data_IF_596077620220
#
_entry.id   IF_596077620220
#
_cell.length_a   1.000
_cell.length_b   1.000
_cell.length_c   1.000
_cell.angle_alpha   90.00
_cell.angle_beta   90.00
_cell.angle_gamma   90.00
#
_symmetry.space_group_name_H-M   'P 1'
#
loop_
_entity.id
_entity.type
_entity.pdbx_description
1 polymer ?
#
# COMPACT_ATOMS: atom_id res chain seq x y z
N UNK A 1 14.87 -2.85 23.42
CA UNK A 1 13.58 -3.69 23.38
C UNK A 1 14.56 -4.34 22.18
N UNK A 2 13.82 -5.71 22.37
CA UNK A 2 13.94 -6.71 21.37
C UNK A 2 12.79 -7.25 21.23
N UNK A 3 12.28 -6.98 19.31
CA UNK A 3 11.02 -7.53 18.62
C UNK A 3 11.85 -8.90 18.42
N UNK A 4 10.54 -10.22 18.08
CA UNK A 4 10.68 -11.16 16.97
C UNK A 4 10.49 -10.83 15.76
N UNK A 5 11.31 -11.64 14.74
CA UNK A 5 10.92 -11.48 13.43
C UNK A 5 9.78 -11.28 12.92
N UNK A 6 8.72 -11.99 13.88
CA UNK A 6 6.93 -12.30 13.18
C UNK A 6 6.76 -10.91 13.65
N UNK A 7 6.94 -10.77 14.98
CA UNK A 7 6.32 -9.47 14.90
C UNK A 7 6.91 -8.29 14.54
N UNK A 8 7.92 -8.50 13.92
CA UNK A 8 8.33 -7.07 12.91
C UNK A 8 7.75 -6.96 11.49
N UNK A 9 7.10 -8.00 11.45
CA UNK A 9 6.32 -8.40 10.04
C UNK A 9 5.16 -7.91 9.85
N UNK A 10 4.40 -8.11 11.15
CA UNK A 10 3.37 -7.72 11.02
C UNK A 10 3.12 -6.34 11.55
N UNK A 11 4.29 -5.37 12.08
CA UNK A 11 4.31 -4.06 12.42
C UNK A 11 4.39 -3.76 10.50
N UNK A 12 5.29 -4.35 9.81
CA UNK A 12 5.95 -3.39 8.70
C UNK A 12 4.09 -4.08 7.58
N UNK A 13 4.14 -5.11 8.05
CA UNK A 13 2.47 -5.43 7.27
C UNK A 13 1.30 -4.15 7.57
N UNK A 14 0.68 -4.00 8.59
CA UNK A 14 0.06 -3.66 9.03
C UNK A 14 0.50 -1.66 8.56
N UNK A 15 1.48 -0.89 9.29
CA UNK A 15 1.91 0.00 8.55
C UNK A 15 1.60 0.69 7.06
N UNK A 16 2.30 -0.70 6.23
CA UNK A 16 2.18 -0.42 5.20
C UNK A 16 0.68 -0.70 4.19
N UNK A 17 -0.28 -0.66 5.14
CA UNK A 17 -2.10 -0.88 4.72
C UNK A 17 -2.03 -2.68 4.24
N UNK A 18 -1.10 -3.59 4.14
CA UNK A 18 -1.14 -4.82 4.02
C UNK A 18 -2.12 -5.57 4.77
N UNK A 19 -2.79 -5.38 6.07
CA UNK A 19 -2.71 -6.17 7.30
C UNK A 19 -3.86 -5.38 7.40
N UNK A 20 -4.98 -5.53 7.80
CA UNK A 20 -5.83 -6.48 6.79
C UNK A 20 -5.73 -5.93 5.25
N UNK A 21 -5.83 -6.84 4.43
CA UNK A 21 -5.66 -6.65 2.97
C UNK A 21 -6.85 -5.68 2.42
N UNK A 22 -6.94 -5.17 1.43
CA UNK A 22 -7.69 -4.18 0.49
C UNK A 22 -8.90 -2.93 1.86
N UNK A 23 -8.24 -2.32 2.28
CA UNK A 23 -8.99 -1.40 3.43
C UNK A 23 -9.26 -0.27 2.79
N UNK A 24 -8.67 0.38 1.85
CA UNK A 24 -9.15 1.40 0.98
C UNK A 24 -10.03 1.62 0.66
N UNK A 25 -10.89 2.44 0.88
CA UNK A 25 -12.20 2.57 0.03
C UNK A 25 -12.67 3.56 -0.99
N UNK A 26 -11.67 4.39 -0.87
CA UNK A 26 -12.10 5.67 -1.65
C UNK A 26 -10.46 6.95 -1.86
N UNK A 27 -10.57 7.64 -2.54
CA UNK A 27 -9.53 8.58 -2.69
C UNK A 27 -8.95 9.59 -1.54
N UNK A 28 -9.93 10.18 -0.82
CA UNK A 28 -9.50 10.33 0.61
C UNK A 28 -8.55 9.69 1.37
N UNK A 29 -9.05 7.84 1.95
CA UNK A 29 -8.18 7.35 2.59
C UNK A 29 -6.62 6.83 1.41
N UNK A 30 -6.86 7.09 0.12
CA UNK A 30 -5.81 6.86 -0.69
C UNK A 30 -4.39 7.79 -0.34
N UNK A 31 -5.22 9.10 -0.50
CA UNK A 31 -4.12 10.36 0.07
C UNK A 31 -3.96 10.23 1.80
N UNK A 32 -4.43 10.04 2.87
CA UNK A 32 -4.23 9.69 3.87
C UNK A 32 -2.87 8.94 3.75
N UNK A 33 -3.36 7.60 3.06
CA UNK A 33 -2.30 6.67 3.62
C UNK A 33 -1.20 6.76 2.64
N UNK A 34 -1.01 7.80 1.42
CA UNK A 34 0.55 8.82 0.97
C UNK A 34 0.91 9.56 1.82
N UNK A 35 -0.13 9.82 2.70
CA UNK A 35 0.44 11.41 3.92
C UNK A 35 1.60 10.20 5.06
N UNK A 36 0.39 9.16 5.29
CA UNK A 36 1.62 7.78 6.14
C UNK A 36 2.76 7.27 5.72
N UNK A 37 3.01 7.28 4.06
CA UNK A 37 3.72 6.45 3.72
C UNK A 37 4.83 7.49 3.32
N UNK A 38 5.02 8.46 2.99
CA UNK A 38 5.38 9.66 2.58
C UNK A 38 5.94 10.16 1.33
N UNK A 39 6.24 8.61 0.50
CA UNK A 39 5.51 8.63 -0.87
C UNK A 39 5.54 7.43 -1.88
N UNK A 40 4.64 7.67 -2.63
CA UNK A 40 4.65 5.98 -3.81
C UNK A 40 5.78 6.66 -5.01
N UNK A 41 6.34 5.68 -5.13
CA UNK A 41 7.00 5.10 -6.27
C UNK A 41 6.29 5.33 -7.41
N UNK A 42 7.08 6.20 -8.50
CA UNK A 42 6.38 6.32 -9.58
C UNK A 42 7.40 6.16 -10.61
N UNK A 43 7.10 5.16 -11.58
CA UNK A 43 7.45 4.70 -12.29
C UNK A 43 7.18 4.25 -13.47
N UNK A 44 7.40 5.16 -14.63
CA UNK A 44 6.54 4.85 -15.93
C UNK A 44 6.46 3.95 -17.05
N UNK A 45 7.48 2.71 -16.56
CA UNK A 45 7.79 1.49 -16.97
C UNK A 45 6.53 0.71 -16.63
N UNK A 46 5.99 -0.03 -17.99
CA UNK A 46 4.72 -0.53 -18.23
C UNK A 46 4.53 -2.03 -18.33
N UNK A 47 5.45 -2.48 -18.07
CA UNK A 47 5.20 -4.22 -18.52
C UNK A 47 3.93 -4.46 -17.79
N UNK A 48 3.82 -4.62 -16.33
CA UNK A 48 2.91 -5.84 -15.99
C UNK A 48 2.23 -4.73 -14.87
N UNK A 49 1.87 -3.42 -15.55
CA UNK A 49 0.95 -2.05 -14.86
C UNK A 49 2.47 -1.55 -14.14
N UNK A 50 2.20 0.10 -13.79
CA UNK A 50 2.44 0.75 -13.48
C UNK A 50 2.56 0.56 -12.24
N UNK A 51 4.31 1.09 -11.41
CA UNK A 51 4.48 0.61 -9.83
C UNK A 51 3.28 1.17 -9.02
N UNK A 52 2.68 2.24 -9.01
CA UNK A 52 1.84 3.05 -8.26
C UNK A 52 0.70 2.37 -8.14
N UNK A 53 -0.03 2.11 -9.87
CA UNK A 53 -1.14 1.51 -10.09
C UNK A 53 -0.78 -0.48 -8.89
N UNK A 54 0.41 -1.18 -8.99
CA UNK A 54 0.87 -2.40 -8.17
C UNK A 54 0.30 -1.91 -6.58
N UNK A 55 1.09 -0.89 -6.41
CA UNK A 55 0.53 -0.55 -4.80
C UNK A 55 -0.70 -0.30 -4.08
N UNK A 56 -1.39 0.56 -5.69
CA UNK A 56 -2.63 0.42 -4.78
C UNK A 56 -3.80 -0.69 -5.05
N UNK A 57 -3.45 -1.26 -5.97
CA UNK A 57 -4.06 -2.76 -6.49
C UNK A 57 -4.71 -3.23 -5.42
N UNK A 58 -3.39 -3.62 -4.07
CA UNK A 58 -3.33 -4.68 -3.35
C UNK A 58 -3.98 -3.57 -1.83
N UNK A 59 -4.36 -2.46 -1.95
CA UNK A 59 -4.88 -1.70 -0.62
C UNK A 59 -6.15 -1.14 -0.83
N UNK A 60 -6.39 -1.09 -2.14
CA UNK A 60 -7.69 -0.23 -2.61
C UNK A 60 -8.64 -1.39 -2.62
N UNK A 61 -9.72 -1.21 -1.84
CA UNK A 61 -11.36 -1.91 -2.71
C UNK A 61 -11.85 -1.89 -4.00
N UNK A 62 -11.58 -3.20 -5.12
CA UNK A 62 -11.89 -2.91 -6.33
C UNK A 62 -11.32 -1.92 -6.65
N UNK A 63 -10.17 -1.55 -6.79
CA UNK A 63 -9.17 -1.31 -7.28
C UNK A 63 -8.87 -0.92 -9.36
N UNK A 64 -9.10 -0.21 -9.81
CA UNK A 64 -9.28 0.05 -11.26
C UNK A 64 -8.67 1.52 -11.58
N UNK A 65 -7.04 1.67 -12.27
CA UNK A 65 -6.53 2.27 -12.73
C UNK A 65 -6.93 3.48 -14.23
N UNK A 66 -8.43 3.02 -13.74
CA UNK A 66 -9.27 3.50 -15.56
C UNK A 66 -10.11 4.79 -15.05
#
# INVERSE_FOLDING_TARGET
>A
MKISKDHAKRILLSYQNLLPPKRIQGSDEILQFVRKVGCLQFDPLNIAGMNTDLVLQSRVKNYRPE
#
